data_IF_342898754098
#
_entry.id   IF_342898754098
#
_cell.length_a   1.000
_cell.length_b   1.000
_cell.length_c   1.000
_cell.angle_alpha   90.00
_cell.angle_beta   90.00
_cell.angle_gamma   90.00
#
_symmetry.space_group_name_H-M   'P 1'
#
loop_
_entity.id
_entity.type
_entity.pdbx_description
1 polymer ?
#
# COMPACT_ATOMS: atom_id res chain seq x y z
N UNK A 1 28.95 -46.55 44.91
CA UNK A 1 28.54 -45.06 44.69
C UNK A 1 27.40 -44.78 43.70
N UNK A 2 26.50 -45.14 44.69
CA UNK A 2 25.62 -43.91 45.36
C UNK A 2 25.70 -42.18 44.43
N UNK A 3 23.84 -42.40 44.94
CA UNK A 3 23.59 -41.04 43.77
C UNK A 3 21.79 -40.96 44.07
N UNK A 4 21.34 -41.26 45.17
CA UNK A 4 19.65 -40.90 45.03
C UNK A 4 20.09 -39.54 44.46
N UNK A 5 18.53 -39.41 44.48
CA UNK A 5 16.65 -39.32 44.70
C UNK A 5 16.09 -38.32 44.71
N UNK A 6 14.62 -38.34 44.25
CA UNK A 6 13.40 -38.07 44.82
C UNK A 6 12.85 -36.83 43.30
N UNK A 7 11.93 -36.93 42.95
CA UNK A 7 10.67 -37.20 43.55
C UNK A 7 9.81 -37.30 42.21
N UNK A 8 8.26 -37.86 42.76
CA UNK A 8 7.10 -38.22 41.86
C UNK A 8 6.04 -36.81 42.38
N UNK A 9 5.65 -36.50 40.77
CA UNK A 9 4.19 -36.18 40.97
C UNK A 9 3.43 -36.34 39.91
N UNK A 10 3.01 -37.66 39.78
CA UNK A 10 1.85 -37.20 38.65
C UNK A 10 1.00 -36.03 38.69
N UNK A 11 0.56 -35.34 37.81
CA UNK A 11 -0.47 -35.17 37.64
C UNK A 11 -1.04 -34.75 36.00
N UNK A 12 -1.95 -34.76 35.24
CA UNK A 12 -2.66 -34.06 34.20
C UNK A 12 -1.49 -34.03 32.54
N UNK A 13 -1.76 -36.10 31.94
CA UNK A 13 -2.32 -35.76 30.51
C UNK A 13 -3.81 -34.55 30.48
N UNK A 14 -3.51 -34.52 29.24
CA UNK A 14 -4.52 -33.65 28.98
C UNK A 14 -4.02 -32.00 29.11
N UNK A 15 -3.93 -31.90 27.15
CA UNK A 15 -4.59 -30.37 26.55
C UNK A 15 -3.20 -30.24 25.72
N UNK A 16 -2.67 -31.02 24.86
CA UNK A 16 -2.10 -30.22 23.57
C UNK A 16 -2.77 -30.37 22.51
N UNK A 17 -3.76 -31.57 22.21
CA UNK A 17 -4.51 -31.36 21.18
C UNK A 17 -5.09 -30.52 20.34
N UNK A 18 -5.46 -29.11 20.92
CA UNK A 18 -6.00 -28.11 20.34
C UNK A 18 -5.53 -26.68 19.79
N UNK A 19 -4.38 -26.96 20.27
CA UNK A 19 -3.50 -25.33 20.02
C UNK A 19 -2.85 -25.15 18.57
N UNK A 20 -2.81 -26.59 18.09
CA UNK A 20 -2.32 -26.47 16.58
C UNK A 20 -3.43 -25.99 15.46
N UNK A 21 -4.18 -26.74 15.55
CA UNK A 21 -5.56 -26.38 15.29
C UNK A 21 -6.45 -24.92 14.76
N UNK A 22 -6.57 -24.84 16.53
CA UNK A 22 -6.37 -22.58 16.44
C UNK A 22 -5.28 -21.69 15.84
N UNK A 23 -4.15 -22.14 15.55
CA UNK A 23 -3.51 -21.41 15.65
C UNK A 23 -3.18 -21.09 13.86
N UNK A 24 -3.48 -22.80 13.23
CA UNK A 24 -3.45 -22.50 11.93
C UNK A 24 -4.60 -21.54 11.19
N UNK A 25 -5.86 -21.89 11.65
CA UNK A 25 -7.09 -20.55 11.26
C UNK A 25 -7.08 -19.51 11.76
N UNK A 26 -6.62 -19.04 13.18
CA UNK A 26 -5.70 -17.53 13.50
C UNK A 26 -4.86 -17.10 11.99
N UNK A 27 -4.10 -18.02 11.56
CA UNK A 27 -3.20 -17.20 10.34
C UNK A 27 -3.60 -17.19 9.74
N UNK A 28 -4.83 -18.06 8.85
CA UNK A 28 -5.45 -18.03 7.77
C UNK A 28 -6.45 -17.53 7.42
N UNK A 29 -7.12 -16.73 8.54
CA UNK A 29 -8.02 -15.41 8.98
C UNK A 29 -7.28 -14.27 9.23
N UNK A 30 -6.56 -14.20 9.65
CA UNK A 30 -5.42 -12.93 9.69
C UNK A 30 -5.05 -12.84 7.78
N UNK A 31 -4.74 -13.74 7.44
CA UNK A 31 -4.13 -13.10 5.76
C UNK A 31 -5.43 -13.01 5.21
N UNK A 32 -7.14 -13.36 5.26
CA UNK A 32 -7.91 -12.82 4.54
C UNK A 32 -8.22 -11.15 4.91
N UNK A 33 -8.01 -11.14 5.92
CA UNK A 33 -8.71 -9.63 6.58
C UNK A 33 -7.55 -8.91 6.36
N UNK A 34 -5.86 -9.17 5.94
CA UNK A 34 -4.75 -8.49 5.50
C UNK A 34 -5.23 -7.98 4.01
N UNK A 35 -5.79 -9.23 3.46
CA UNK A 35 -6.13 -9.21 1.93
C UNK A 35 -6.96 -7.89 1.64
N UNK A 36 -8.21 -8.26 2.13
CA UNK A 36 -9.28 -7.40 1.77
C UNK A 36 -8.75 -6.10 2.30
N UNK A 37 -8.49 -5.63 3.45
CA UNK A 37 -7.62 -4.59 3.80
C UNK A 37 -6.88 -3.52 2.54
N UNK A 38 -5.84 -4.66 2.03
CA UNK A 38 -4.74 -3.74 1.08
C UNK A 38 -5.88 -3.75 -0.24
N UNK A 39 -7.12 -4.44 -0.66
CA UNK A 39 -7.84 -4.33 -1.40
C UNK A 39 -8.32 -2.98 -1.37
N UNK A 40 -9.38 -2.80 0.31
CA UNK A 40 -9.92 -1.64 -0.36
C UNK A 40 -8.96 -0.50 0.23
N UNK A 41 -8.06 -0.20 0.73
CA UNK A 41 -6.88 0.87 0.80
C UNK A 41 -6.21 1.13 -0.72
N UNK A 42 -5.90 0.29 -1.86
CA UNK A 42 -5.61 0.58 -2.97
C UNK A 42 -6.73 1.11 -3.61
N UNK A 43 -8.13 0.16 -3.49
CA UNK A 43 -9.17 0.56 -4.26
C UNK A 43 -9.50 2.49 -3.85
N UNK A 44 -9.50 2.90 -2.80
CA UNK A 44 -9.59 3.67 -1.80
C UNK A 44 -8.43 5.23 -2.60
N UNK A 45 -7.14 4.88 -2.36
CA UNK A 45 -5.94 5.60 -3.39
C UNK A 45 -6.45 5.74 -4.58
N UNK A 46 -6.80 4.22 -5.24
CA UNK A 46 -6.86 4.81 -6.71
C UNK A 46 -8.15 5.96 -7.34
N UNK A 47 -9.01 5.63 -6.32
CA UNK A 47 -10.34 6.29 -6.61
C UNK A 47 -10.49 7.59 -5.73
N UNK A 48 -9.66 8.18 -4.88
CA UNK A 48 -9.41 9.54 -4.02
C UNK A 48 -8.72 10.12 -5.63
N UNK A 49 -7.45 9.44 -5.70
CA UNK A 49 -6.48 10.39 -6.94
C UNK A 49 -7.15 10.30 -8.02
N UNK A 50 -8.18 9.25 -8.67
CA UNK A 50 -8.75 8.58 -9.68
C UNK A 50 -10.40 9.58 -9.79
N UNK A 51 -10.92 10.03 -8.79
CA UNK A 51 -11.81 11.11 -8.90
C UNK A 51 -11.17 12.45 -8.96
N UNK A 52 -10.46 12.92 -8.49
CA UNK A 52 -10.14 14.50 -8.69
C UNK A 52 -9.57 15.07 -9.69
N UNK A 53 -10.83 16.12 -10.09
CA UNK A 53 -10.17 16.95 -10.83
C UNK A 53 -10.52 18.23 -10.40
N UNK A 54 -9.72 18.89 -10.40
CA UNK A 54 -9.29 20.06 -10.29
C UNK A 54 -9.07 21.33 -11.14
N UNK A 55 -9.45 22.61 -12.05
CA UNK A 55 -9.31 22.94 -13.14
C UNK A 55 -9.02 24.42 -11.80
N UNK A 56 -7.92 25.13 -11.98
CA UNK A 56 -7.84 26.36 -11.62
C UNK A 56 -7.05 27.68 -12.87
N UNK A 57 -7.63 28.81 -12.13
CA UNK A 57 -6.98 29.56 -13.61
C UNK A 57 -5.88 30.13 -13.10
N UNK A 58 -4.90 29.72 -13.71
CA UNK A 58 -3.28 30.63 -13.93
C UNK A 58 -3.33 31.89 -14.50
N UNK A 59 -2.84 32.87 -13.82
CA UNK A 59 -3.08 33.85 -14.47
C UNK A 59 -1.26 33.93 -15.71
N UNK A 60 -0.94 33.38 -16.49
CA UNK A 60 -0.20 33.82 -17.52
C UNK A 60 0.15 35.54 -17.82
N UNK A 61 1.50 35.82 -17.70
CA UNK A 61 1.85 36.93 -18.12
C UNK A 61 2.34 36.59 -19.50
N UNK A 62 1.96 37.17 -20.72
CA UNK A 62 2.96 36.37 -22.15
C UNK A 62 4.13 37.91 -22.15
N UNK A 63 4.23 38.72 -21.35
CA UNK A 63 5.02 40.05 -21.22
C UNK A 63 5.04 40.91 -20.08
N UNK A 64 5.93 41.34 -19.89
CA UNK A 64 6.19 42.41 -18.04
C UNK A 64 5.05 43.79 -18.33
N UNK A 65 4.62 43.73 -19.67
CA UNK A 65 4.12 45.14 -19.87
C UNK A 65 2.72 44.94 -20.08
N UNK A 66 2.18 43.84 -20.05
CA UNK A 66 0.76 43.38 -20.43
C UNK A 66 -0.07 42.72 -18.97
N UNK A 67 -1.74 43.45 -19.13
CA UNK A 67 -2.22 42.48 -18.23
C UNK A 67 -2.14 40.81 -18.12
N UNK A 68 -2.52 40.45 -16.70
CA UNK A 68 -1.92 38.91 -16.85
C UNK A 68 -3.46 38.43 -17.22
N UNK A 69 -3.19 37.67 -18.33
CA UNK A 69 -3.82 36.66 -19.30
C UNK A 69 -4.65 35.59 -18.21
N UNK A 70 -6.12 35.33 -17.48
CA UNK A 70 -6.42 34.13 -16.56
C UNK A 70 -6.76 33.32 -17.63
N UNK A 71 -5.99 32.33 -17.94
CA UNK A 71 -6.42 31.07 -18.61
C UNK A 71 -6.80 30.24 -17.63
N UNK A 72 -8.05 29.39 -17.36
CA UNK A 72 -8.36 27.75 -16.70
C UNK A 72 -7.40 26.69 -17.45
N UNK A 73 -6.32 26.54 -16.52
CA UNK A 73 -5.58 25.44 -17.23
C UNK A 73 -6.16 24.23 -15.86
N UNK A 74 -6.83 22.97 -16.60
CA UNK A 74 -7.01 21.83 -15.73
C UNK A 74 -5.76 21.04 -14.99
N UNK A 75 -5.50 21.04 -13.64
CA UNK A 75 -4.51 20.13 -13.25
C UNK A 75 -5.27 18.92 -12.88
N UNK A 76 -5.25 18.19 -14.13
CA UNK A 76 -5.67 16.78 -13.92
C UNK A 76 -4.77 16.00 -13.46
N UNK A 77 -4.87 14.20 -13.03
CA UNK A 77 -4.09 13.74 -12.04
C UNK A 77 -2.51 13.16 -13.86
N UNK A 78 -3.39 12.89 -15.30
CA UNK A 78 -2.99 12.82 -16.19
C UNK A 78 -2.40 13.30 -17.05
N UNK A 79 -1.97 14.82 -16.71
CA UNK A 79 -0.75 15.53 -17.14
C UNK A 79 0.36 15.06 -16.44
N UNK A 80 0.57 14.53 -15.14
CA UNK A 80 1.78 14.24 -14.42
C UNK A 80 1.80 12.89 -14.49
N UNK A 81 2.53 12.26 -15.05
CA UNK A 81 3.49 11.00 -15.61
C UNK A 81 3.11 9.89 -14.10
N UNK A 82 3.79 10.57 -12.97
CA UNK A 82 3.70 10.40 -11.46
C UNK A 82 2.86 9.74 -10.93
N UNK A 83 1.75 11.00 -11.28
CA UNK A 83 0.49 10.38 -10.74
C UNK A 83 -0.05 9.38 -11.40
N UNK A 84 -0.25 8.67 -12.96
CA UNK A 84 -0.30 8.40 -13.65
C UNK A 84 -0.01 6.58 -12.91
N UNK A 85 1.42 6.84 -13.22
CA UNK A 85 1.93 5.67 -12.44
C UNK A 85 1.63 5.51 -11.09
N UNK A 86 1.26 6.01 -10.22
CA UNK A 86 0.93 5.88 -8.66
C UNK A 86 -1.01 5.05 -9.05
N UNK A 87 -1.77 5.40 -9.95
CA UNK A 87 -2.86 5.57 -10.32
C UNK A 87 -2.95 4.17 -10.57
N UNK A 88 -2.06 3.71 -11.88
CA UNK A 88 -1.69 2.73 -12.17
C UNK A 88 -1.17 1.27 -11.67
N UNK A 89 -0.26 1.60 -10.60
CA UNK A 89 0.55 0.83 -9.91
C UNK A 89 -1.05 0.53 -8.59
N UNK A 90 -1.72 1.32 -8.46
CA UNK A 90 -3.07 0.89 -7.53
C UNK A 90 -3.85 0.35 -7.89
N UNK A 91 -4.16 0.55 -8.87
CA UNK A 91 -5.21 -0.46 -9.71
C UNK A 91 -4.75 -2.15 -10.03
N UNK A 92 -3.10 -2.08 -10.41
CA UNK A 92 -3.03 -3.29 -10.74
C UNK A 92 -2.33 -4.21 -8.83
N UNK A 93 -2.29 -3.32 -7.89
CA UNK A 93 -2.96 -3.49 -6.53
C UNK A 93 -3.81 -4.22 -6.35
N UNK A 94 -4.77 -3.51 -6.90
CA UNK A 94 -6.62 -4.22 -6.45
C UNK A 94 -6.62 -4.90 -7.61
N UNK A 95 -6.82 -5.04 -8.69
CA UNK A 95 -6.65 -5.80 -9.39
C UNK A 95 -5.80 -7.44 -8.90
N UNK A 96 -5.09 -7.27 -8.21
CA UNK A 96 -4.07 -8.69 -7.73
C UNK A 96 -4.76 -9.09 -6.62
N UNK A 97 -5.30 -8.14 -5.56
CA UNK A 97 -5.81 -8.41 -4.55
C UNK A 97 -6.83 -9.22 -4.26
N UNK A 98 -7.68 -8.94 -5.42
CA UNK A 98 -9.12 -9.63 -5.47
C UNK A 98 -8.76 -10.55 -6.24
N UNK A 99 -8.00 -10.97 -7.01
CA UNK A 99 -7.68 -12.28 -7.76
C UNK A 99 -6.65 -13.29 -6.16
N UNK A 100 -6.19 -12.68 -5.63
CA UNK A 100 -5.52 -13.18 -4.41
C UNK A 100 -6.53 -13.75 -3.55
N UNK A 101 -7.61 -12.94 -3.16
CA UNK A 101 -8.32 -13.40 -2.33
C UNK A 101 -9.51 -14.61 -2.80
N UNK A 102 -9.98 -14.77 -4.08
CA UNK A 102 -10.66 -15.62 -4.74
C UNK A 102 -9.72 -16.77 -4.74
N UNK A 103 -8.11 -16.71 -4.73
CA UNK A 103 -7.39 -18.01 -4.78
C UNK A 103 -7.29 -18.35 -3.16
N UNK A 104 -7.51 -17.26 -2.33
CA UNK A 104 -7.54 -18.01 -0.54
C UNK A 104 -8.82 -18.67 -0.28
N UNK A 105 -10.12 -18.22 -0.98
CA UNK A 105 -11.24 -18.50 -0.87
C UNK A 105 -11.45 -20.27 -1.54
N UNK A 106 -10.60 -20.53 -2.60
CA UNK A 106 -10.30 -21.80 -3.13
C UNK A 106 -9.39 -22.70 -2.77
N UNK A 107 -9.57 -24.00 -3.34
CA UNK A 107 -8.34 -25.25 -2.94
C UNK A 107 -6.87 -24.56 -3.32
N UNK A 108 -6.37 -24.35 -2.23
CA UNK A 108 -4.93 -23.70 -2.35
C UNK A 108 -4.05 -25.03 -3.08
N UNK A 109 -3.24 -24.87 -4.03
CA UNK A 109 -2.31 -25.99 -4.39
C UNK A 109 -1.30 -25.56 -4.05
N UNK A 110 -0.02 -26.39 -3.61
CA UNK A 110 1.11 -25.74 -2.68
C UNK A 110 2.10 -24.79 -3.60
N UNK A 111 1.81 -25.06 -4.97
CA UNK A 111 2.43 -24.48 -6.20
C UNK A 111 2.01 -22.48 -6.28
N UNK A 112 0.72 -22.80 -6.06
CA UNK A 112 0.17 -20.99 -5.93
C UNK A 112 0.36 -20.95 -4.84
N UNK A 113 0.97 -20.91 -3.55
CA UNK A 113 1.38 -20.07 -2.33
C UNK A 113 2.60 -19.68 -2.65
N UNK A 114 3.08 -20.50 -3.65
CA UNK A 114 4.77 -19.42 -3.82
C UNK A 114 4.49 -18.53 -4.84
N UNK A 115 3.82 -18.40 -5.90
CA UNK A 115 3.50 -17.69 -7.38
C UNK A 115 2.86 -16.65 -5.95
N UNK A 116 1.86 -16.48 -5.54
CA UNK A 116 1.08 -15.21 -4.60
C UNK A 116 2.14 -14.83 -4.13
N UNK A 117 2.77 -15.61 -3.39
CA UNK A 117 3.88 -14.93 -2.53
C UNK A 117 5.20 -14.04 -2.83
N UNK A 118 5.63 -14.36 -4.48
CA UNK A 118 6.15 -13.70 -5.50
C UNK A 118 5.31 -12.52 -5.92
N UNK A 119 4.38 -12.65 -6.03
CA UNK A 119 3.46 -11.34 -6.98
C UNK A 119 3.20 -10.45 -5.79
N UNK A 120 3.06 -10.55 -4.45
CA UNK A 120 2.85 -10.05 -2.99
C UNK A 120 4.44 -9.19 -2.88
N UNK A 121 5.89 -10.00 -3.42
CA UNK A 121 6.65 -8.99 -3.33
C UNK A 121 6.93 -8.38 -4.34
N UNK A 122 6.17 -8.25 -5.59
CA UNK A 122 6.27 -7.64 -6.66
C UNK A 122 5.19 -6.49 -6.33
N UNK A 123 4.16 -6.78 -6.00
CA UNK A 123 3.70 -5.32 -5.25
C UNK A 123 3.84 -4.70 -4.39
N UNK A 124 4.69 -4.87 -3.71
CA UNK A 124 5.07 -4.21 -2.55
C UNK A 124 6.36 -3.12 -3.44
N UNK A 125 6.90 -3.94 -3.72
CA UNK A 125 7.72 -3.01 -4.84
C UNK A 125 7.41 -2.10 -5.66
N UNK A 126 5.94 -2.15 -6.46
CA UNK A 126 5.93 -1.44 -7.30
C UNK A 126 4.96 -0.52 -6.55
N UNK A 127 3.93 -0.66 -5.44
CA UNK A 127 3.13 0.53 -4.83
C UNK A 127 4.70 1.43 -4.03
N UNK A 128 5.45 0.99 -3.52
CA UNK A 128 6.80 1.88 -2.80
C UNK A 128 7.39 2.49 -3.85
N UNK A 129 7.70 1.58 -5.10
CA UNK A 129 8.62 2.61 -6.46
C UNK A 129 7.65 3.89 -6.79
N UNK A 130 6.36 3.42 -6.78
CA UNK A 130 4.78 4.98 -7.49
C UNK A 130 4.71 5.62 -6.40
N UNK A 131 4.75 5.42 -5.03
CA UNK A 131 4.81 6.33 -3.87
C UNK A 131 5.91 7.65 -3.77
N UNK A 132 7.29 6.70 -4.11
CA UNK A 132 8.02 7.28 -4.33
C UNK A 132 8.03 8.36 -5.15
N UNK A 133 7.72 7.74 -6.93
CA UNK A 133 7.81 8.98 -7.46
C UNK A 133 6.74 10.24 -7.37
N UNK A 134 5.44 9.93 -6.65
CA UNK A 134 4.57 10.44 -6.15
C UNK A 134 5.24 11.50 -5.57
N UNK A 135 5.36 11.25 -4.51
CA UNK A 135 6.20 12.30 -3.00
C UNK A 135 6.92 13.15 -4.18
N UNK A 136 7.82 12.38 -4.59
CA UNK A 136 9.24 13.15 -4.89
C UNK A 136 8.54 14.56 -5.90
N UNK A 137 7.32 14.05 -6.77
CA UNK A 137 6.45 15.47 -7.44
C UNK A 137 5.92 16.15 -6.97
N UNK A 138 4.38 15.48 -5.98
CA UNK A 138 4.42 16.34 -4.65
C UNK A 138 5.15 17.25 -4.09
N UNK A 139 5.72 17.06 -3.72
CA UNK A 139 7.23 17.85 -3.05
C UNK A 139 7.99 19.04 -3.98
N UNK A 140 7.82 18.86 -5.14
CA UNK A 140 8.38 19.70 -6.07
C UNK A 140 6.55 20.75 -6.24
N UNK A 141 5.83 20.27 -6.31
CA UNK A 141 4.62 21.11 -6.37
C UNK A 141 4.00 22.06 -5.65
N UNK A 142 4.49 21.38 -3.75
CA UNK A 142 4.84 22.46 -2.74
C UNK A 142 6.04 23.15 -2.57
N UNK A 143 7.22 22.74 -2.89
CA UNK A 143 8.22 23.57 -2.23
C UNK A 143 8.57 24.39 -4.10
N UNK A 144 8.28 24.10 -5.25
CA UNK A 144 8.61 25.03 -6.36
C UNK A 144 10.36 24.86 -6.15
N UNK A 145 10.49 25.23 -7.32
CA UNK A 145 11.95 25.31 -7.70
C UNK A 145 12.46 26.25 -8.47
N UNK A 146 13.28 27.37 -8.45
CA UNK A 146 13.44 28.27 -9.39
C UNK A 146 14.23 28.46 -9.88
N UNK A 147 15.75 27.76 -9.79
CA UNK A 147 16.18 27.05 -10.81
C UNK A 147 15.88 25.81 -12.23
N UNK A 148 14.87 26.03 -11.90
CA UNK A 148 14.22 25.21 -13.02
C UNK A 148 12.81 25.56 -13.63
N UNK A 149 12.62 27.05 -12.71
CA UNK A 149 10.92 27.79 -13.41
C UNK A 149 9.82 26.97 -12.50
N UNK A 150 9.93 26.25 -11.41
CA UNK A 150 9.06 25.35 -11.27
C UNK A 150 8.07 26.27 -10.28
N UNK A 151 7.09 26.86 -10.58
CA UNK A 151 6.34 27.06 -9.83
C UNK A 151 5.58 26.54 -8.91
N UNK A 152 5.13 26.79 -7.64
CA UNK A 152 4.29 26.06 -6.59
C UNK A 152 2.94 25.97 -6.85
N UNK A 153 2.85 24.57 -7.18
CA UNK A 153 1.30 24.00 -7.89
C UNK A 153 0.47 23.89 -6.93
N UNK A 154 0.83 23.42 -5.40
CA UNK A 154 0.22 23.45 -4.45
C UNK A 154 -0.97 24.76 -3.43
N UNK A 155 0.05 26.02 -3.85
CA UNK A 155 -0.59 27.19 -3.51
C UNK A 155 -1.86 27.44 -4.25
N UNK A 156 -2.37 27.01 -5.79
CA UNK A 156 -3.23 27.56 -6.63
C UNK A 156 -4.26 26.55 -6.41
N UNK A 157 -3.49 25.05 -6.14
CA UNK A 157 -4.30 23.72 -6.10
C UNK A 157 -4.51 23.23 -5.27
N UNK A 158 -4.80 24.01 -3.89
CA UNK A 158 -4.93 23.50 -2.56
C UNK A 158 -5.44 21.83 -2.18
N UNK A 159 -6.82 22.13 -2.92
CA UNK A 159 -7.60 20.73 -2.77
C UNK A 159 -7.13 19.65 -3.07
N UNK A 160 -6.69 19.85 -4.75
CA UNK A 160 -6.31 18.74 -5.84
C UNK A 160 -4.71 17.92 -4.80
N UNK A 161 -3.68 18.99 -4.07
CA UNK A 161 -2.83 18.55 -3.09
C UNK A 161 -3.28 18.16 -2.06
N UNK A 162 -4.48 18.26 -1.19
CA UNK A 162 -4.55 17.60 -0.16
C UNK A 162 -5.56 16.31 0.14
N UNK A 163 -6.07 16.23 -1.89
CA UNK A 163 -6.32 15.08 -1.95
C UNK A 163 -5.60 14.31 -2.35
N UNK A 164 -4.46 14.68 -2.74
CA UNK A 164 -3.30 13.56 -3.47
C UNK A 164 -2.70 13.06 -1.92
N UNK A 165 -2.04 13.97 -1.18
CA UNK A 165 -1.47 13.66 0.68
C UNK A 165 -2.12 12.79 0.63
N UNK A 166 -3.72 12.87 1.21
CA UNK A 166 -4.80 11.63 1.43
C UNK A 166 -4.79 10.58 0.85
N UNK A 167 -4.72 10.64 -0.32
CA UNK A 167 -4.10 9.49 -1.35
C UNK A 167 -3.26 8.25 -1.30
N UNK A 168 -2.07 9.42 -1.07
CA UNK A 168 -0.57 8.94 -0.86
C UNK A 168 -0.76 8.24 0.66
N UNK A 169 -0.83 8.67 1.25
CA UNK A 169 -1.20 7.81 3.26
C UNK A 169 -1.92 6.93 3.03
N UNK A 170 -3.03 6.87 2.26
CA UNK A 170 -3.52 6.03 2.02
C UNK A 170 -3.12 4.28 1.02
N UNK A 171 -1.97 4.74 0.28
CA UNK A 171 -1.66 3.95 -0.88
C UNK A 171 -0.15 3.50 0.27
N UNK A 172 0.54 4.47 0.78
CA UNK A 172 1.51 4.02 2.02
C UNK A 172 0.92 2.80 3.09
N UNK A 173 -0.38 2.80 3.74
CA UNK A 173 -0.96 1.85 4.27
C UNK A 173 -1.02 0.96 3.81
N UNK A 174 -1.94 1.07 2.38
CA UNK A 174 -2.08 -0.41 1.04
C UNK A 174 -0.35 -0.87 1.52
N UNK A 175 0.80 -0.17 0.64
CA UNK A 175 2.01 -0.85 0.72
C UNK A 175 2.78 -1.92 1.87
N UNK A 176 2.34 -0.96 2.82
CA UNK A 176 2.86 -1.83 4.58
C UNK A 176 1.35 -3.04 5.22
N UNK A 177 0.58 -2.77 4.17
CA UNK A 177 -0.70 -4.12 4.32
C UNK A 177 0.24 -4.97 3.97
N UNK A 178 0.52 -5.02 2.47
CA UNK A 178 1.30 -5.94 1.86
C UNK A 178 2.50 -6.47 2.12
N UNK A 179 3.22 -5.65 2.56
CA UNK A 179 4.98 -5.82 3.23
C UNK A 179 4.36 -6.84 4.77
N UNK A 180 3.67 -6.78 5.04
CA UNK A 180 2.96 -7.35 6.75
C UNK A 180 2.42 -8.60 6.13
N UNK A 181 2.04 -9.13 4.88
CA UNK A 181 1.13 -10.54 4.56
C UNK A 181 2.53 -10.98 4.19
N UNK A 182 3.97 -10.73 3.26
CA UNK A 182 5.22 -11.18 3.39
C UNK A 182 5.75 -11.75 4.68
N UNK A 183 5.72 -10.56 5.67
CA UNK A 183 6.53 -10.88 6.87
C UNK A 183 5.57 -11.98 7.89
N UNK A 184 4.46 -11.77 8.12
CA UNK A 184 3.57 -13.02 8.88
C UNK A 184 4.24 -14.19 8.56
N UNK A 185 3.96 -14.89 7.65
CA UNK A 185 4.22 -16.08 7.36
C UNK A 185 5.69 -15.95 7.81
N UNK A 186 7.14 -15.78 7.41
CA UNK A 186 7.59 -16.13 7.80
C UNK A 186 7.97 -15.53 9.26
N UNK A 187 7.59 -14.78 10.03
CA UNK A 187 7.58 -14.33 11.27
C UNK A 187 6.79 -15.81 12.01
N UNK A 188 5.92 -16.09 11.49
CA UNK A 188 4.90 -17.22 12.52
C UNK A 188 6.06 -18.18 11.94
N UNK A 189 6.79 -18.96 11.47
CA UNK A 189 7.77 -19.77 10.87
C UNK A 189 9.12 -19.63 11.83
N UNK A 190 9.62 -18.65 12.10
CA UNK A 190 10.89 -18.52 12.99
C UNK A 190 10.68 -18.67 14.19
N UNK A 191 9.35 -18.40 14.51
CA UNK A 191 9.05 -18.95 15.69
C UNK A 191 8.46 -19.98 16.42
N UNK A 192 8.55 -21.06 15.35
CA UNK A 192 8.50 -22.51 15.12
C UNK A 192 9.66 -23.27 15.79
N UNK A 193 10.69 -22.37 14.80
CA UNK A 193 12.28 -22.96 15.48
C UNK A 193 12.99 -22.78 16.32
N UNK A 194 12.09 -21.80 17.25
CA UNK A 194 12.69 -21.38 18.59
C UNK A 194 12.23 -22.01 19.64
#
# INVERSE_FOLDING_TARGET
MEGQRKGSFNVMEESEGNGKGWRGSVVRTCDLVLRLLAFLLTLVAAVVIGADKQTATVPIKLVESMPPLYVPVAAKWHYLSAFVYFVGANAMACAYATLSLLLSIGNRRKWMETVITVLDTLMVALLFSSNGAAIAVGLLGLQGNSHVHWNKVCNMFGKFCDQVAASLFISLLGSITFLLLLLLPQLFRLKQTT
#
